data_IF_274267596887
#
_entry.id   IF_274267596887
#
_cell.length_a   1.000
_cell.length_b   1.000
_cell.length_c   1.000
_cell.angle_alpha   90.00
_cell.angle_beta   90.00
_cell.angle_gamma   90.00
#
_symmetry.space_group_name_H-M   'P 1'
#
loop_
_entity.id
_entity.type
_entity.pdbx_description
1 polymer ?
#
# COMPACT_ATOMS: atom_id res chain seq x y z
N UNK A 1 -41.21 -11.08 -2.71
CA UNK A 1 -40.51 -10.59 -2.23
C UNK A 1 -40.10 -9.41 -2.91
N UNK A 2 -39.98 -8.08 -2.46
CA UNK A 2 -39.96 -7.28 -3.24
C UNK A 2 -38.39 -6.94 -3.20
N UNK A 3 -37.34 -6.99 -3.72
CA UNK A 3 -35.87 -6.58 -3.34
C UNK A 3 -36.15 -4.93 -4.01
N UNK A 4 -35.61 -3.83 -2.74
CA UNK A 4 -35.49 -2.56 -3.40
C UNK A 4 -34.32 -2.39 -3.56
N UNK A 5 -33.80 -1.64 -4.46
CA UNK A 5 -31.86 -1.10 -5.18
C UNK A 5 -32.25 0.13 -4.39
N UNK A 6 -32.00 0.77 -3.36
CA UNK A 6 -31.84 2.09 -3.32
C UNK A 6 -30.47 2.26 -4.08
N UNK A 7 -30.39 3.63 -4.84
CA UNK A 7 -29.35 4.02 -5.55
C UNK A 7 -28.20 4.33 -4.40
N UNK A 8 -26.82 4.19 -5.41
CA UNK A 8 -25.91 4.21 -4.62
C UNK A 8 -25.45 5.54 -3.97
N UNK A 9 -25.77 5.64 -2.65
CA UNK A 9 -25.11 7.14 -2.07
C UNK A 9 -23.75 6.98 -1.92
N UNK A 10 -23.48 8.09 -2.31
CA UNK A 10 -22.15 8.01 -2.20
C UNK A 10 -21.60 8.48 -1.02
N UNK A 11 -21.11 7.44 0.40
CA UNK A 11 -21.19 7.44 1.80
C UNK A 11 -20.07 8.78 2.00
N UNK A 12 -21.15 9.71 2.78
CA UNK A 12 -20.07 10.52 3.40
C UNK A 12 -19.38 10.30 4.58
N UNK A 13 -18.18 9.49 4.14
CA UNK A 13 -17.66 8.40 5.21
C UNK A 13 -16.97 9.30 6.05
N UNK A 14 -17.30 10.65 6.45
CA UNK A 14 -16.29 11.70 7.21
C UNK A 14 -16.64 11.61 8.20
N UNK A 15 -17.15 10.75 9.52
CA UNK A 15 -17.01 10.68 10.75
C UNK A 15 -15.57 11.12 11.05
N UNK A 16 -15.59 11.25 12.50
CA UNK A 16 -14.32 11.76 13.02
C UNK A 16 -13.57 10.70 13.32
N UNK A 17 -13.76 9.32 13.56
CA UNK A 17 -12.76 7.86 13.20
C UNK A 17 -12.78 7.70 12.20
N UNK A 18 -13.00 7.89 10.80
CA UNK A 18 -13.19 7.71 9.49
C UNK A 18 -11.65 8.84 9.52
N UNK A 19 -11.78 9.72 9.81
CA UNK A 19 -10.54 11.22 9.40
C UNK A 19 -9.50 10.44 10.23
N UNK A 20 -9.21 10.18 11.36
CA UNK A 20 -8.66 9.83 12.61
C UNK A 20 -7.52 8.38 11.51
N UNK A 21 -8.54 7.62 11.24
CA UNK A 21 -7.94 6.20 10.59
C UNK A 21 -6.89 6.56 9.27
N UNK A 22 -7.99 7.54 8.35
CA UNK A 22 -7.25 8.36 7.16
C UNK A 22 -6.27 8.95 7.79
N UNK A 23 -5.92 9.40 8.79
CA UNK A 23 -4.97 9.94 9.22
C UNK A 23 -3.62 9.31 9.80
N UNK A 24 -4.08 8.03 10.44
CA UNK A 24 -2.98 6.84 10.78
C UNK A 24 -2.83 6.09 9.72
N UNK A 25 -3.42 6.06 8.31
CA UNK A 25 -3.23 5.08 7.57
C UNK A 25 -1.80 5.99 6.95
N UNK A 26 -2.47 7.26 6.49
CA UNK A 26 -1.51 8.34 5.77
C UNK A 26 -0.29 8.24 6.64
N UNK A 27 0.17 8.27 7.87
CA UNK A 27 1.30 8.05 8.24
C UNK A 27 1.82 6.92 8.14
N UNK A 28 1.09 5.92 8.54
CA UNK A 28 1.75 4.56 8.02
C UNK A 28 2.42 4.67 6.83
N UNK A 29 1.81 5.21 5.41
CA UNK A 29 2.32 4.85 4.48
C UNK A 29 3.51 6.06 3.88
N UNK A 30 3.64 6.96 4.34
CA UNK A 30 4.49 7.82 4.39
C UNK A 30 6.05 7.79 5.02
N UNK A 31 5.32 7.17 5.99
CA UNK A 31 6.89 7.11 7.22
C UNK A 31 7.13 5.96 7.18
N UNK A 32 6.78 4.61 6.78
CA UNK A 32 6.89 3.53 6.64
C UNK A 32 7.07 2.92 5.52
N UNK A 33 5.48 3.06 4.76
CA UNK A 33 5.81 2.04 3.36
C UNK A 33 6.82 3.00 2.71
N UNK A 34 6.88 4.55 2.68
CA UNK A 34 7.57 5.10 1.46
C UNK A 34 8.83 5.43 1.88
N UNK A 35 8.80 5.17 3.20
CA UNK A 35 10.17 5.62 3.68
C UNK A 35 11.18 4.53 3.61
N UNK A 36 10.80 3.30 3.97
CA UNK A 36 11.14 2.13 4.39
C UNK A 36 11.54 1.29 2.76
N UNK A 37 10.54 1.88 1.80
CA UNK A 37 11.24 1.70 0.16
C UNK A 37 12.25 2.57 -0.42
N UNK A 38 12.14 3.79 -0.22
CA UNK A 38 13.23 4.72 -0.18
C UNK A 38 14.52 4.39 0.50
N UNK A 39 14.43 4.39 1.71
CA UNK A 39 16.00 4.01 2.32
C UNK A 39 16.39 2.44 2.35
N UNK A 40 15.54 1.31 1.93
CA UNK A 40 15.80 0.20 1.55
C UNK A 40 15.64 -0.41 3.42
N UNK A 41 15.23 0.50 4.04
CA UNK A 41 15.26 -0.27 5.72
C UNK A 41 13.75 -1.65 5.80
N UNK A 42 14.24 -2.46 5.45
CA UNK A 42 13.48 -3.71 5.54
C UNK A 42 12.44 -3.76 6.81
N UNK A 43 13.11 -3.38 8.00
CA UNK A 43 12.37 -3.61 9.30
C UNK A 43 11.66 -2.51 9.68
N UNK A 44 11.54 -1.18 9.12
CA UNK A 44 10.94 -0.13 9.11
C UNK A 44 9.28 -0.50 8.66
N UNK A 45 9.48 -1.18 6.96
CA UNK A 45 8.68 -1.69 6.10
C UNK A 45 8.03 -2.51 6.66
N UNK A 46 8.63 -3.61 6.91
CA UNK A 46 7.87 -4.79 7.55
C UNK A 46 7.56 -4.83 8.83
N UNK A 47 7.24 -3.53 9.59
CA UNK A 47 6.80 -3.19 10.87
C UNK A 47 5.42 -3.38 10.32
N UNK A 48 4.65 -2.88 9.35
CA UNK A 48 3.54 -1.84 9.05
C UNK A 48 2.82 -3.69 8.00
N UNK A 49 3.78 -4.19 8.27
CA UNK A 49 2.86 -5.33 6.83
C UNK A 49 2.23 -7.00 8.30
N UNK A 50 1.12 -7.22 7.99
CA UNK A 50 0.65 -8.31 9.02
C UNK A 50 1.80 -9.56 8.14
N UNK A 51 2.48 -10.34 9.11
CA UNK A 51 3.18 -11.54 8.81
C UNK A 51 2.26 -12.61 8.33
N UNK A 52 2.47 -12.89 7.24
CA UNK A 52 1.84 -13.82 6.01
C UNK A 52 1.04 -13.40 5.05
N UNK A 53 0.80 -11.85 5.04
CA UNK A 53 1.19 -11.01 3.92
C UNK A 53 1.14 -11.67 2.62
N UNK A 54 0.59 -11.49 1.55
CA UNK A 54 0.97 -11.98 0.18
C UNK A 54 1.43 -10.90 -0.81
N UNK A 55 1.79 -10.54 -1.79
CA UNK A 55 1.99 -9.64 -2.80
C UNK A 55 2.03 -10.24 -4.06
N UNK A 56 0.62 -9.72 -5.00
CA UNK A 56 0.53 -10.28 -6.23
C UNK A 56 0.34 -8.92 -7.15
N UNK A 57 0.57 -8.90 -8.33
CA UNK A 57 0.64 -8.41 -9.82
C UNK A 57 1.49 -8.30 -10.60
N UNK A 58 1.45 -7.80 -11.47
CA UNK A 58 2.85 -7.91 -12.76
C UNK A 58 3.80 -7.11 -11.97
N UNK A 59 5.03 -7.15 -13.02
CA UNK A 59 5.80 -6.45 -13.54
C UNK A 59 6.37 -6.42 -14.55
N UNK A 60 6.44 -5.29 -15.91
CA UNK A 60 6.64 -5.78 -17.14
C UNK A 60 5.96 -6.60 -17.69
N UNK A 61 4.82 -7.05 -17.44
CA UNK A 61 3.64 -7.88 -18.26
C UNK A 61 4.28 -9.87 -17.89
N UNK A 62 4.87 -9.73 -16.74
CA UNK A 62 5.51 -10.74 -16.12
C UNK A 62 4.53 -10.86 -14.25
N UNK A 63 3.91 -11.85 -14.60
CA UNK A 63 3.33 -12.63 -13.10
C UNK A 63 4.17 -12.30 -12.30
N UNK A 64 3.76 -11.57 -10.91
CA UNK A 64 4.07 -11.28 -9.54
C UNK A 64 3.67 -12.02 -8.61
N UNK A 65 4.35 -12.75 -8.03
CA UNK A 65 4.02 -13.26 -6.18
C UNK A 65 5.07 -13.43 -5.82
N UNK A 66 4.53 -13.00 -4.21
CA UNK A 66 5.58 -12.95 -3.31
C UNK A 66 4.75 -13.03 -1.71
N UNK A 67 5.60 -13.30 -1.34
CA UNK A 67 4.99 -13.51 0.70
C UNK A 67 5.68 -12.44 1.11
N UNK A 68 5.62 -11.63 2.19
CA UNK A 68 6.37 -10.80 2.32
C UNK A 68 7.63 -10.55 3.16
N UNK A 69 7.36 -11.71 3.26
CA UNK A 69 8.92 -12.10 3.36
C UNK A 69 9.96 -12.11 2.74
N UNK A 70 9.74 -12.68 1.55
CA UNK A 70 10.51 -12.83 0.45
C UNK A 70 10.62 -11.19 -0.43
N UNK A 71 9.42 -10.44 -0.52
CA UNK A 71 9.50 -9.19 -0.48
C UNK A 71 10.54 -8.34 0.25
N UNK A 72 10.49 -8.55 1.66
CA UNK A 72 11.29 -7.99 2.67
C UNK A 72 12.66 -8.08 2.35
N UNK A 73 12.88 -9.22 2.27
CA UNK A 73 14.77 -9.79 1.89
C UNK A 73 14.99 -9.34 0.30
N UNK A 74 14.26 -9.21 -0.41
CA UNK A 74 14.51 -8.35 -1.96
C UNK A 74 14.86 -7.21 -1.33
N UNK A 75 13.79 -6.09 -0.38
CA UNK A 75 14.40 -4.86 -0.56
C UNK A 75 15.86 -4.80 0.81
N UNK A 76 15.99 -5.54 1.30
CA UNK A 76 17.31 -5.74 1.91
C UNK A 76 18.19 -5.81 1.14
N UNK A 77 18.60 -7.00 0.59
CA UNK A 77 19.60 -7.09 -0.45
C UNK A 77 19.87 -6.45 -1.73
N UNK A 78 18.55 -5.86 -2.39
CA UNK A 78 18.97 -4.75 -3.64
C UNK A 78 19.30 -3.42 -3.14
N UNK A 79 19.85 -2.35 -4.23
CA UNK A 79 20.60 -0.83 -4.05
C UNK A 79 19.08 -0.64 -3.89
N UNK A 80 19.05 0.57 -2.83
CA UNK A 80 17.99 1.13 -2.31
C UNK A 80 17.64 2.10 -3.30
N UNK A 81 16.59 3.06 -3.38
CA UNK A 81 16.79 3.71 -4.23
C UNK A 81 17.40 4.92 -3.87
N UNK A 82 16.82 5.41 -2.70
CA UNK A 82 18.03 6.45 -2.46
C UNK A 82 19.12 6.22 -2.65
N UNK A 83 20.17 5.16 -2.63
CA UNK A 83 21.36 5.00 -3.07
C UNK A 83 21.59 4.99 -4.77
N UNK A 84 20.82 4.37 -5.33
CA UNK A 84 20.89 4.90 -6.87
C UNK A 84 20.69 5.90 -7.47
N UNK A 85 20.53 6.89 -6.50
CA UNK A 85 20.45 8.31 -7.06
C UNK A 85 19.42 8.89 -7.74
N UNK A 86 18.40 7.64 -8.43
CA UNK A 86 17.32 7.63 -9.70
C UNK A 86 16.22 9.21 -8.80
N UNK A 87 15.52 9.42 -8.88
CA UNK A 87 13.85 9.70 -8.97
C UNK A 87 13.21 8.99 -8.10
N UNK A 88 12.81 9.23 -6.76
CA UNK A 88 11.98 8.42 -5.88
C UNK A 88 10.63 9.49 -5.81
N UNK A 89 9.71 9.49 -6.40
CA UNK A 89 7.75 9.47 -5.85
C UNK A 89 7.34 9.01 -5.30
N UNK A 90 6.20 8.45 -4.17
CA UNK A 90 5.49 7.94 -3.30
C UNK A 90 4.08 9.22 -3.37
N UNK A 91 3.15 8.74 -3.65
CA UNK A 91 1.96 9.80 -3.85
C UNK A 91 0.74 8.63 -3.41
N UNK A 92 -0.03 9.38 -2.31
CA UNK A 92 -1.49 8.28 -1.87
C UNK A 92 -2.33 8.84 -3.01
N UNK A 93 -2.87 8.65 -3.97
CA UNK A 93 -4.52 8.49 -4.72
C UNK A 93 -5.80 8.63 -3.66
N UNK A 94 -5.60 7.67 -3.30
CA UNK A 94 -7.18 7.27 -2.58
C UNK A 94 -7.10 6.69 -1.40
N UNK A 95 -7.94 6.56 -0.48
CA UNK A 95 -7.80 5.95 1.11
C UNK A 95 -9.47 5.53 1.54
N UNK A 96 -10.14 4.53 1.31
CA UNK A 96 -11.24 4.02 1.52
C UNK A 96 -11.56 3.57 3.22
N UNK A 97 -12.06 3.67 4.07
CA UNK A 97 -12.12 3.23 5.43
C UNK A 97 -13.41 2.97 5.48
N UNK A 98 -13.69 1.70 5.71
CA UNK A 98 -15.03 0.74 6.34
C UNK A 98 -14.40 -0.05 7.23
N UNK A 99 -14.95 0.81 8.64
CA UNK A 99 -14.54 0.21 10.14
C UNK A 99 -13.23 -0.10 10.22
N UNK A 100 -13.12 -1.49 10.43
CA UNK A 100 -11.57 -1.76 10.82
C UNK A 100 -10.86 -2.10 9.48
N UNK A 101 -11.35 -2.22 8.21
CA UNK A 101 -10.75 -1.86 7.33
C UNK A 101 -10.22 -0.79 6.05
N UNK A 102 -9.47 -1.14 5.55
CA UNK A 102 -9.20 0.36 4.33
C UNK A 102 -8.51 -0.75 2.85
N UNK A 103 -8.99 0.49 2.07
CA UNK A 103 -7.86 0.34 0.68
C UNK A 103 -7.50 1.05 0.52
N UNK A 104 -5.89 1.62 0.01
CA UNK A 104 -5.30 2.62 -0.39
C UNK A 104 -4.86 2.35 -1.72
N UNK A 105 -4.89 3.44 -2.51
CA UNK A 105 -4.23 3.11 -4.24
C UNK A 105 -2.95 4.52 -4.02
N UNK A 106 -1.74 3.65 -4.33
CA UNK A 106 -0.43 4.51 -4.18
C UNK A 106 -0.04 4.77 -5.76
N UNK A 107 0.70 5.96 -6.08
CA UNK A 107 1.66 5.53 -6.60
C UNK A 107 2.95 5.99 -6.59
N UNK A 108 3.89 5.17 -6.85
CA UNK A 108 5.02 5.07 -6.73
C UNK A 108 5.46 4.76 -7.96
N UNK A 109 6.84 5.91 -8.04
CA UNK A 109 8.08 6.15 -8.93
C UNK A 109 9.37 5.66 -8.19
N UNK A 110 9.94 4.54 -8.73
CA UNK A 110 11.18 4.16 -8.61
C UNK A 110 12.16 3.45 -9.39
N UNK A 111 13.53 3.67 -9.39
CA UNK A 111 14.32 3.15 -10.42
C UNK A 111 13.82 3.40 -11.92
N UNK A 112 13.29 2.84 -13.01
CA UNK A 112 12.40 2.72 -14.64
C UNK A 112 11.31 2.43 -14.43
N UNK A 113 10.95 2.23 -12.93
CA UNK A 113 9.57 1.92 -12.47
C UNK A 113 8.16 2.99 -12.17
N UNK A 114 7.26 3.00 -12.60
CA UNK A 114 6.14 3.40 -12.29
C UNK A 114 4.86 2.48 -11.89
N UNK A 115 4.98 2.29 -10.49
CA UNK A 115 4.18 1.09 -9.53
C UNK A 115 2.91 2.09 -9.20
N UNK A 116 1.68 1.29 -9.94
CA UNK A 116 0.71 1.65 -9.21
C UNK A 116 0.32 0.42 -7.92
N UNK A 117 -0.45 0.38 -7.02
CA UNK A 117 -0.26 0.12 -5.44
C UNK A 117 -1.77 0.01 -4.94
N UNK A 118 -2.15 -1.10 -4.56
CA UNK A 118 -3.37 -1.43 -3.84
C UNK A 118 -3.12 -1.83 -2.84
N UNK A 119 -2.74 -1.05 -1.67
CA UNK A 119 -3.12 -1.94 -0.07
C UNK A 119 -4.24 -2.05 0.57
N UNK A 120 -3.91 -2.94 0.64
CA UNK A 120 -5.17 -4.10 1.71
C UNK A 120 -4.76 -3.30 3.25
N UNK A 121 -5.59 -2.67 3.88
CA UNK A 121 -5.29 -2.38 5.81
C UNK A 121 -6.55 -2.80 6.46
N UNK A 122 -5.98 -3.56 7.40
CA UNK A 122 -6.79 -3.97 8.83
C UNK A 122 -6.28 -3.63 10.12
N UNK A 123 -7.39 -3.15 10.39
CA UNK A 123 -7.11 -2.14 12.42
C UNK A 123 -6.80 -3.46 13.29
N UNK A 124 -5.82 -3.90 13.43
CA UNK A 124 -5.23 -5.44 14.38
C UNK A 124 -5.16 -4.50 15.83
N UNK A 125 -5.78 -4.70 16.83
CA UNK A 125 -5.62 -3.92 18.18
C UNK A 125 -5.26 -2.63 17.83
N UNK A 126 -5.95 -1.86 17.12
CA UNK A 126 -5.39 -0.51 17.27
C UNK A 126 -4.14 -0.14 16.60
N UNK A 127 -3.90 -0.98 15.67
CA UNK A 127 -2.79 -0.89 14.24
C UNK A 127 -3.67 -1.51 13.38
N UNK A 128 -3.07 -0.41 12.14
CA UNK A 128 -3.42 -0.42 10.83
C UNK A 128 -2.15 -1.11 9.96
N UNK A 129 -2.54 -2.87 9.80
CA UNK A 129 -1.30 -3.42 9.48
C UNK A 129 -1.51 -3.29 7.93
N UNK A 130 -0.84 -3.39 6.97
CA UNK A 130 -1.20 -4.02 5.62
C UNK A 130 -1.37 -5.48 5.34
N UNK A 131 -2.54 -5.96 4.63
CA UNK A 131 -2.98 -7.60 4.70
C UNK A 131 -2.83 -7.99 3.51
N UNK A 132 -2.47 -6.78 2.27
CA UNK A 132 -2.21 -7.52 0.72
C UNK A 132 -1.79 -6.39 0.16
N UNK A 133 -1.11 -6.71 -0.51
CA UNK A 133 -0.71 -5.45 -1.68
C UNK A 133 -0.75 -6.07 -3.08
N UNK A 134 -1.45 -6.04 -4.27
CA UNK A 134 -1.59 -5.61 -5.46
C UNK A 134 -0.68 -4.42 -6.01
N UNK A 135 0.16 -4.31 -7.29
CA UNK A 135 1.60 -3.94 -8.00
C UNK A 135 1.18 -4.42 -9.19
N UNK A 136 0.97 -3.38 -9.86
CA UNK A 136 1.56 -3.12 -11.33
C UNK A 136 2.23 -2.08 -11.49
N UNK A 137 3.31 -2.33 -12.79
CA UNK A 137 3.82 -0.96 -13.29
C UNK A 137 2.92 -0.85 -14.96
N UNK A 138 2.82 0.51 -14.48
CA UNK A 138 2.45 1.10 -15.28
C UNK A 138 2.98 2.56 -16.71
N UNK A 139 4.50 2.32 -16.48
CA UNK A 139 5.58 3.08 -17.01
C UNK A 139 5.13 2.58 -18.73
N UNK A 140 4.57 2.06 -19.23
CA UNK A 140 4.60 2.09 -20.62
C UNK A 140 3.20 2.03 -21.17
N UNK A 141 1.91 2.40 -20.33
CA UNK A 141 0.71 2.99 -20.51
C UNK A 141 0.35 4.13 -21.18
#
# INVERSE_FOLDING_TARGET
MLWSFQGIKAQNTNTMENQEAVKAITNAIENYYFKGIYEGDEMLLGSIFQPGTFLFGDVKNQPYFKTVDLYLDGVKNRQSPKNSGKPFKGEIIDIRVVNSIAVAELSVKMYDFNYRDFLSFHNINGQWLIVNKMLTDVSNN
#
